data_IF_522323042598
#
_entry.id   IF_522323042598
#
_cell.length_a   1.000
_cell.length_b   1.000
_cell.length_c   1.000
_cell.angle_alpha   90.00
_cell.angle_beta   90.00
_cell.angle_gamma   90.00
#
_symmetry.space_group_name_H-M   'P 1'
#
loop_
_entity.id
_entity.type
_entity.pdbx_description
1 polymer ?
#
# COMPACT_ATOMS: atom_id res chain seq x y z
N UNK A 1 -3.13 -35.09 -22.84
CA UNK A 1 -2.71 -33.65 -22.32
C UNK A 1 -3.21 -33.14 -21.68
N UNK A 2 -3.01 -32.76 -20.13
CA UNK A 2 -4.12 -32.26 -19.58
C UNK A 2 -4.08 -30.97 -19.69
N UNK A 3 -4.96 -30.02 -20.05
CA UNK A 3 -5.36 -28.64 -20.39
C UNK A 3 -6.09 -27.77 -19.07
N UNK A 4 -6.28 -28.61 -18.20
CA UNK A 4 -6.76 -28.15 -16.96
C UNK A 4 -5.85 -27.19 -16.27
N UNK A 5 -6.10 -25.93 -15.54
CA UNK A 5 -5.27 -24.57 -15.10
C UNK A 5 -4.94 -25.26 -13.94
N UNK A 6 -3.77 -25.09 -13.98
CA UNK A 6 -2.65 -25.99 -12.76
C UNK A 6 -3.24 -25.21 -11.15
N UNK A 7 -3.98 -24.16 -10.93
CA UNK A 7 -4.31 -23.78 -9.70
C UNK A 7 -5.36 -24.09 -9.39
N UNK A 8 -6.33 -25.11 -10.52
CA UNK A 8 -7.70 -25.99 -9.83
C UNK A 8 -7.47 -26.48 -7.99
N UNK A 9 -8.27 -26.19 -7.84
CA UNK A 9 -7.87 -27.42 -6.47
C UNK A 9 -6.78 -27.07 -5.21
N UNK A 10 -5.99 -26.17 -5.34
CA UNK A 10 -5.09 -25.75 -4.98
C UNK A 10 -5.31 -24.34 -4.41
N UNK A 11 -5.90 -23.37 -4.80
CA UNK A 11 -6.35 -22.28 -4.31
C UNK A 11 -7.19 -22.12 -3.35
N UNK A 12 -7.23 -21.57 -2.01
CA UNK A 12 -8.20 -21.65 -0.97
C UNK A 12 -8.73 -20.50 -1.23
N UNK A 13 -10.42 -20.07 -0.57
CA UNK A 13 -11.03 -18.73 -0.57
C UNK A 13 -10.38 -17.74 -0.22
N UNK A 14 -9.27 -17.83 0.40
CA UNK A 14 -8.54 -16.57 1.28
C UNK A 14 -7.87 -15.91 -0.08
N UNK A 15 -7.29 -17.19 -0.89
CA UNK A 15 -6.06 -16.89 -1.91
C UNK A 15 -6.85 -16.25 -3.00
N UNK A 16 -7.84 -16.40 -3.23
CA UNK A 16 -9.21 -16.04 -3.95
C UNK A 16 -9.28 -14.19 -4.06
N UNK A 17 -9.84 -13.34 -2.41
CA UNK A 17 -9.67 -12.29 -2.16
C UNK A 17 -8.09 -11.85 -2.15
N UNK A 18 -7.35 -12.43 -2.01
CA UNK A 18 -5.66 -12.01 -2.10
C UNK A 18 -5.43 -11.47 -3.51
N UNK A 19 -5.75 -12.68 -4.68
CA UNK A 19 -6.53 -12.67 -5.95
C UNK A 19 -7.07 -11.19 -6.67
N UNK A 20 -8.25 -11.07 -6.09
CA UNK A 20 -8.76 -9.73 -6.31
C UNK A 20 -8.45 -8.59 -6.08
N UNK A 21 -7.57 -8.46 -4.54
CA UNK A 21 -6.54 -7.60 -3.78
C UNK A 21 -5.82 -7.05 -5.04
N UNK A 22 -5.12 -7.96 -5.48
CA UNK A 22 -4.20 -7.95 -7.08
C UNK A 22 -4.38 -6.97 -8.31
N UNK A 23 -5.68 -7.06 -8.36
CA UNK A 23 -6.35 -7.06 -9.60
C UNK A 23 -6.99 -5.16 -9.36
N UNK A 24 -7.51 -5.29 -7.98
CA UNK A 24 -8.03 -3.89 -7.57
C UNK A 24 -6.20 -2.91 -7.75
N UNK A 25 -5.58 -3.17 -7.38
CA UNK A 25 -4.23 -2.89 -7.05
C UNK A 25 -3.31 -2.43 -8.63
N UNK A 26 -3.96 -3.67 -9.96
CA UNK A 26 -3.44 -3.62 -10.86
C UNK A 26 -4.43 -1.96 -11.57
N UNK A 27 -5.73 -2.56 -11.73
CA UNK A 27 -6.50 -0.99 -11.37
C UNK A 27 -6.08 0.33 -11.00
N UNK A 28 -5.66 0.40 -10.30
CA UNK A 28 -5.29 1.53 -9.54
C UNK A 28 -3.99 2.16 -10.01
N UNK A 29 -3.08 1.45 -10.50
CA UNK A 29 -1.94 1.58 -11.05
C UNK A 29 -2.35 2.56 -12.38
N UNK A 30 -3.05 1.44 -13.14
CA UNK A 30 -3.41 1.92 -14.99
C UNK A 30 -3.99 3.35 -14.62
N UNK A 31 -4.69 3.42 -13.63
CA UNK A 31 -5.24 5.03 -13.75
C UNK A 31 -4.80 5.65 -13.12
N UNK A 32 -3.48 5.77 -12.31
CA UNK A 32 -2.90 6.22 -11.55
C UNK A 32 -2.24 7.59 -12.25
N UNK A 33 -1.45 7.98 -13.32
CA UNK A 33 -1.66 8.36 -14.41
C UNK A 33 -2.26 10.02 -14.39
N UNK A 34 -4.27 8.79 -14.76
CA UNK A 34 -4.88 10.15 -14.86
C UNK A 34 -5.83 10.35 -13.96
N UNK A 35 -5.75 9.62 -13.11
CA UNK A 35 -6.95 10.06 -11.95
C UNK A 35 -6.09 9.74 -10.90
N UNK A 36 -5.04 10.46 -10.02
CA UNK A 36 -4.27 9.95 -9.11
C UNK A 36 -5.26 9.75 -7.82
N UNK A 37 -6.18 10.37 -7.67
CA UNK A 37 -7.11 10.40 -6.34
C UNK A 37 -8.27 9.15 -6.68
N UNK A 38 -8.17 8.76 -7.67
CA UNK A 38 -9.48 7.69 -7.81
C UNK A 38 -8.04 6.34 -7.28
N UNK A 39 -6.84 6.34 -8.02
CA UNK A 39 -5.83 5.31 -7.93
C UNK A 39 -5.44 5.43 -6.41
N UNK A 40 -5.57 6.41 -5.65
CA UNK A 40 -6.06 6.31 -4.28
C UNK A 40 -6.71 5.91 -3.56
N UNK A 41 -8.19 5.76 -3.86
CA UNK A 41 -9.25 5.74 -3.50
C UNK A 41 -9.00 3.99 -3.30
N UNK A 42 -8.59 3.47 -4.81
CA UNK A 42 -8.14 1.72 -5.09
C UNK A 42 -7.09 1.16 -4.67
N UNK A 43 -6.25 1.89 -4.13
CA UNK A 43 -5.12 1.32 -2.99
C UNK A 43 -5.93 1.39 -1.62
N UNK A 44 -6.50 2.08 -1.12
CA UNK A 44 -7.34 1.94 0.50
C UNK A 44 -8.02 0.58 0.32
N UNK A 45 -9.02 0.59 -1.23
CA UNK A 45 -9.69 -0.94 -1.13
C UNK A 45 -9.12 -2.15 -1.26
N UNK A 46 -7.92 -1.69 -2.38
CA UNK A 46 -7.02 -2.98 -1.94
C UNK A 46 -6.83 -3.26 -0.54
N UNK A 47 -6.05 -2.34 0.40
CA UNK A 47 -5.54 -2.86 1.46
C UNK A 47 -7.21 -3.16 2.78
N UNK A 48 -8.31 -3.08 2.27
CA UNK A 48 -9.12 -3.55 2.83
C UNK A 48 -9.75 -4.48 2.60
N UNK A 49 -9.19 -5.38 1.33
CA UNK A 49 -9.42 -6.95 0.73
C UNK A 49 -8.09 -7.12 1.91
N UNK A 50 -6.89 -6.79 1.48
CA UNK A 50 -5.50 -7.67 2.06
C UNK A 50 -6.53 -7.42 3.40
N UNK A 51 -6.49 -7.01 4.52
CA UNK A 51 -7.42 -7.09 5.61
C UNK A 51 -8.34 -8.37 5.62
N UNK A 52 -9.05 -8.42 4.77
CA UNK A 52 -10.33 -9.48 4.80
C UNK A 52 -9.92 -10.72 4.34
N UNK A 53 -8.40 -11.00 3.26
CA UNK A 53 -8.14 -12.42 3.12
C UNK A 53 -7.36 -12.75 4.39
N UNK A 54 -6.92 -12.16 5.16
CA UNK A 54 -6.15 -12.61 6.76
C UNK A 54 -7.29 -13.13 7.24
N UNK A 55 -8.40 -12.17 7.31
CA UNK A 55 -9.99 -13.10 8.42
C UNK A 55 -10.20 -13.90 7.64
N UNK A 56 -10.46 -14.12 6.34
CA UNK A 56 -10.80 -15.66 5.66
C UNK A 56 -9.70 -16.37 5.42
N UNK A 57 -8.77 -16.57 6.09
CA UNK A 57 -7.62 -17.20 6.00
C UNK A 57 -8.24 -17.96 7.53
N UNK A 58 -8.07 -17.33 8.27
CA UNK A 58 -8.46 -17.68 10.02
C UNK A 58 -9.73 -18.21 10.12
N UNK A 59 -10.97 -18.16 9.23
CA UNK A 59 -11.95 -18.82 9.09
C UNK A 59 -11.72 -20.33 8.25
N UNK A 60 -11.46 -20.28 6.82
CA UNK A 60 -11.64 -21.81 6.19
C UNK A 60 -9.51 -22.07 5.93
N UNK A 61 -9.08 -21.68 6.18
CA UNK A 61 -7.35 -21.89 6.81
C UNK A 61 -6.79 -21.38 5.64
N UNK A 62 -5.47 -21.54 5.33
CA UNK A 62 -4.47 -20.85 4.41
C UNK A 62 -3.94 -22.26 4.08
N UNK A 63 -3.22 -22.07 2.67
CA UNK A 63 -2.95 -22.38 1.29
C UNK A 63 -1.46 -22.68 1.34
N UNK A 64 -0.71 -23.87 0.75
CA UNK A 64 0.73 -23.67 0.90
C UNK A 64 1.50 -22.22 -0.07
N UNK A 65 0.43 -21.97 -0.77
CA UNK A 65 0.67 -21.38 -1.91
C UNK A 65 0.06 -19.43 -1.39
N UNK A 66 -0.83 -19.45 -0.32
CA UNK A 66 -1.66 -18.46 0.12
C UNK A 66 -0.54 -17.33 0.25
N UNK A 67 0.70 -17.66 1.12
CA UNK A 67 1.70 -16.49 1.44
C UNK A 67 2.58 -15.51 0.60
N UNK A 68 2.85 -16.53 -0.75
CA UNK A 68 3.64 -16.25 -1.93
C UNK A 68 2.72 -15.19 -2.34
N UNK A 69 1.43 -15.39 -2.53
CA UNK A 69 0.46 -15.18 -3.63
C UNK A 69 0.30 -13.69 -2.82
N UNK A 70 -0.12 -13.71 -1.35
CA UNK A 70 0.05 -12.40 -1.05
C UNK A 70 0.97 -11.69 -1.05
N UNK A 71 2.09 -11.77 -0.66
CA UNK A 71 3.63 -10.64 -1.10
C UNK A 71 3.24 -10.53 -2.38
N UNK A 72 2.87 -11.18 -3.79
CA UNK A 72 3.17 -11.20 -4.99
C UNK A 72 1.78 -9.61 -4.98
N UNK A 73 0.75 -10.14 -4.05
CA UNK A 73 -0.42 -8.70 -4.51
C UNK A 73 0.21 -7.95 -4.09
N UNK A 74 0.63 -7.53 -2.59
CA UNK A 74 0.86 -6.77 -2.23
C UNK A 74 2.28 -6.06 -2.89
N UNK A 75 3.32 -6.70 -3.42
CA UNK A 75 3.85 -5.78 -4.40
C UNK A 75 2.86 -5.23 -5.51
N UNK A 76 1.81 -5.50 -6.17
CA UNK A 76 1.33 -4.89 -7.19
C UNK A 76 0.31 -3.63 -6.47
N UNK A 77 0.19 -4.10 -5.27
CA UNK A 77 -1.72 -3.09 -4.95
C UNK A 77 -0.46 -2.09 -3.66
N UNK A 78 0.60 -2.48 -2.96
CA UNK A 78 1.09 -1.53 -2.19
C UNK A 78 2.36 -1.03 -2.11
N UNK A 79 3.29 -1.59 -3.90
CA UNK A 79 4.64 -1.39 -4.50
C UNK A 79 3.82 -0.69 -5.30
N UNK A 80 3.74 -1.73 -6.13
CA UNK A 80 3.87 -0.66 -7.44
C UNK A 80 2.16 0.25 -7.76
N UNK A 81 1.21 0.30 -7.63
CA UNK A 81 0.13 1.34 -7.22
C UNK A 81 0.33 2.05 -6.87
N UNK A 82 0.64 2.45 -5.40
CA UNK A 82 0.90 3.87 -4.92
C UNK A 82 2.60 4.67 -5.33
N UNK A 83 3.55 3.87 -6.38
CA UNK A 83 4.27 4.39 -6.81
C UNK A 83 3.89 5.44 -8.02
N UNK A 84 2.76 4.55 -8.77
CA UNK A 84 2.32 4.96 -10.32
C UNK A 84 1.46 6.43 -9.66
N UNK A 85 0.60 6.31 -8.75
CA UNK A 85 0.14 7.28 -8.09
C UNK A 85 0.79 8.39 -7.83
N UNK A 86 2.18 8.15 -7.49
CA UNK A 86 3.28 9.70 -6.98
C UNK A 86 3.55 10.07 -8.37
N UNK A 87 3.91 9.05 -9.45
CA UNK A 87 3.82 9.52 -10.70
C UNK A 87 2.93 10.19 -11.67
N UNK A 88 1.79 9.96 -11.65
CA UNK A 88 0.61 10.83 -12.31
C UNK A 88 0.37 12.11 -10.91
N UNK A 89 0.91 11.94 -9.58
CA UNK A 89 0.75 13.45 -9.04
C UNK A 89 1.80 14.41 -9.26
N UNK A 90 2.88 13.67 -10.01
CA UNK A 90 4.34 14.52 -10.57
C UNK A 90 3.75 14.96 -11.70
N UNK A 91 3.00 14.09 -12.66
CA UNK A 91 2.61 14.26 -14.03
C UNK A 91 1.44 15.63 -14.02
N UNK A 92 0.49 15.75 -12.77
CA UNK A 92 -0.61 16.45 -13.46
C UNK A 92 0.10 18.47 -12.69
N UNK A 93 1.40 18.23 -11.92
CA UNK A 93 1.77 19.02 -11.54
C UNK A 93 3.04 19.91 -11.91
N UNK A 94 3.94 18.79 -13.06
CA UNK A 94 4.87 19.21 -13.50
C UNK A 94 5.41 19.56 -14.62
N UNK A 95 4.20 18.57 -15.52
CA UNK A 95 3.96 18.22 -17.10
C UNK A 95 3.85 19.81 -17.77
N UNK A 96 4.82 19.71 -18.64
CA UNK A 96 5.36 21.04 -19.42
C UNK A 96 5.17 20.99 -20.83
N UNK A 97 4.73 19.91 -21.36
CA UNK A 97 5.06 19.69 -22.96
C UNK A 97 5.51 19.00 -23.55
N UNK A 98 6.47 17.92 -22.41
CA UNK A 98 7.58 17.42 -22.84
C UNK A 98 6.85 16.09 -23.47
N UNK A 99 7.95 15.38 -24.47
CA UNK A 99 7.27 14.30 -25.09
C UNK A 99 7.17 12.79 -24.20
N UNK A 100 7.92 12.67 -23.23
CA UNK A 100 8.09 11.51 -22.38
C UNK A 100 7.18 11.92 -20.99
N UNK A 101 6.09 11.48 -20.96
CA UNK A 101 5.01 11.17 -19.60
C UNK A 101 4.84 13.13 -19.52
N UNK A 102 4.97 14.09 -20.46
CA UNK A 102 4.68 15.60 -20.46
C UNK A 102 6.12 16.18 -19.88
N UNK A 103 7.32 15.57 -18.67
CA UNK A 103 8.36 16.43 -19.00
C UNK A 103 9.36 16.84 -19.55
N UNK A 104 9.85 17.96 -19.77
CA UNK A 104 10.46 18.74 -20.43
C UNK A 104 12.04 18.43 -20.30
N UNK A 105 11.99 18.29 -18.80
CA UNK A 105 13.23 18.54 -17.86
C UNK A 105 13.57 17.12 -17.34
N UNK A 106 14.88 16.59 -18.51
CA UNK A 106 14.91 15.43 -17.67
C UNK A 106 15.53 15.07 -16.35
N UNK A 107 15.93 15.84 -15.22
CA UNK A 107 16.30 15.96 -13.80
C UNK A 107 14.84 15.90 -13.08
N UNK A 108 13.54 16.42 -13.94
CA UNK A 108 12.61 16.18 -13.23
C UNK A 108 11.87 15.03 -13.67
N UNK A 109 12.08 14.65 -14.92
CA UNK A 109 11.93 13.29 -15.34
C UNK A 109 12.15 12.01 -14.67
N UNK A 110 13.89 12.02 -13.99
CA UNK A 110 13.99 11.42 -13.12
C UNK A 110 13.96 11.42 -11.95
N UNK A 111 13.65 12.22 -11.19
CA UNK A 111 13.06 12.50 -9.96
C UNK A 111 11.53 12.13 -9.29
N UNK A 112 10.95 12.01 -10.89
CA UNK A 112 9.30 11.66 -11.11
C UNK A 112 9.22 10.47 -11.09
N UNK A 113 10.14 9.87 -11.51
CA UNK A 113 9.92 8.31 -11.56
C UNK A 113 10.68 7.66 -11.05
N UNK A 114 12.18 8.04 -10.92
CA UNK A 114 13.33 7.60 -9.76
C UNK A 114 13.14 7.52 -8.39
N UNK A 115 12.40 8.40 -7.48
CA UNK A 115 12.32 8.20 -6.48
C UNK A 115 10.61 7.18 -6.09
N UNK A 116 9.78 7.14 -6.82
CA UNK A 116 9.00 6.11 -6.75
C UNK A 116 9.27 5.27 -6.90
N UNK A 117 10.12 4.70 -8.01
CA UNK A 117 10.54 3.11 -8.18
C UNK A 117 11.41 2.85 -7.02
N UNK A 118 12.01 3.83 -5.76
CA UNK A 118 12.35 3.20 -4.61
C UNK A 118 11.73 2.46 -4.13
N UNK A 119 9.86 3.10 -3.66
CA UNK A 119 9.54 2.28 -3.02
C UNK A 119 8.99 0.94 -3.47
N UNK A 120 9.20 1.02 -5.18
CA UNK A 120 8.49 -0.60 -5.61
C UNK A 120 9.53 -1.62 -5.06
N UNK A 121 11.11 -1.19 -5.25
CA UNK A 121 12.50 -1.67 -5.12
C UNK A 121 12.59 -2.34 -3.78
N UNK A 122 11.42 -0.89 -2.38
CA UNK A 122 11.76 -1.21 -0.89
C UNK A 122 10.65 -2.50 -0.67
N UNK A 123 9.53 -2.45 -1.47
CA UNK A 123 8.19 -3.27 -1.43
C UNK A 123 8.45 -4.45 -1.83
N UNK A 124 9.62 -4.76 -2.73
CA UNK A 124 9.80 -6.34 -3.10
C UNK A 124 10.89 -6.82 -2.09
N UNK A 125 11.79 -5.87 -2.06
CA UNK A 125 12.89 -6.43 -0.86
C UNK A 125 12.10 -6.89 0.66
N UNK A 126 11.30 -6.20 0.92
CA UNK A 126 10.82 -6.44 2.26
C UNK A 126 9.68 -7.39 2.64
N UNK A 127 8.81 -7.58 1.28
CA UNK A 127 8.10 -8.44 1.55
C UNK A 127 8.81 -9.89 1.06
N UNK A 128 10.21 -9.98 0.07
CA UNK A 128 11.00 -10.81 -0.11
C UNK A 128 11.31 -11.17 1.20
N UNK A 129 11.73 -10.44 2.16
CA UNK A 129 12.77 -10.77 3.29
C UNK A 129 11.66 -10.90 4.56
N UNK A 130 10.13 -10.89 4.54
CA UNK A 130 9.03 -11.04 5.16
C UNK A 130 8.28 -12.77 5.33
N UNK A 131 8.37 -12.72 3.76
CA UNK A 131 7.92 -14.27 3.27
C UNK A 131 9.06 -14.97 3.61
N UNK A 132 10.63 -14.93 4.12
CA UNK A 132 11.42 -15.78 4.40
C UNK A 132 11.59 -15.96 5.46
N UNK A 133 11.89 -14.79 6.15
CA UNK A 133 12.20 -15.09 7.43
C UNK A 133 11.74 -14.75 8.97
N UNK A 134 10.34 -13.85 8.44
CA UNK A 134 9.51 -13.08 9.46
C UNK A 134 7.94 -13.63 9.69
N UNK A 135 8.20 -14.96 8.57
CA UNK A 135 6.22 -15.35 9.01
C UNK A 135 6.21 -16.19 10.38
N UNK A 136 5.08 -15.84 10.74
CA UNK A 136 4.62 -16.05 12.30
C UNK A 136 5.54 -15.47 13.20
N UNK A 137 6.24 -14.55 13.25
CA UNK A 137 6.75 -13.49 14.06
C UNK A 137 5.48 -12.19 14.21
N UNK A 138 5.41 -12.27 16.31
CA UNK A 138 5.16 -10.62 16.31
C UNK A 138 5.17 -9.48 15.93
N UNK A 139 6.76 -8.97 15.50
CA UNK A 139 6.97 -8.03 15.09
C UNK A 139 7.55 -8.26 14.44
N UNK A 140 7.28 -7.43 12.76
CA UNK A 140 7.83 -7.01 11.64
C UNK A 140 9.20 -6.20 11.84
N UNK A 141 9.92 -6.32 11.05
CA UNK A 141 11.54 -5.49 10.37
C UNK A 141 10.91 -4.09 9.67
N UNK A 142 11.28 -3.06 9.50
CA UNK A 142 10.77 -2.31 8.93
C UNK A 142 9.25 -1.85 9.03
N UNK A 143 8.79 -0.54 8.19
CA UNK A 143 7.58 0.08 8.31
C UNK A 143 6.43 -0.93 7.13
N UNK A 144 5.74 -1.60 7.31
CA UNK A 144 4.54 -2.13 6.06
C UNK A 144 4.54 -1.51 5.25
N UNK A 145 4.41 -3.02 4.17
CA UNK A 145 3.93 -2.13 2.42
C UNK A 145 2.49 -1.18 2.71
N UNK A 146 1.74 -1.82 3.02
CA UNK A 146 0.50 -1.57 3.34
C UNK A 146 0.08 0.21 4.42
N UNK A 147 1.25 -0.06 4.87
CA UNK A 147 1.10 1.43 5.67
C UNK A 147 1.63 2.69 5.04
N UNK A 148 2.57 2.13 4.15
CA UNK A 148 3.39 3.44 3.59
C UNK A 148 2.46 3.42 1.92
N UNK A 149 1.29 2.71 1.65
CA UNK A 149 0.20 2.69 0.56
C UNK A 149 -0.78 3.09 1.16
N UNK A 150 -1.12 3.75 2.16
CA UNK A 150 -2.51 3.76 3.02
C UNK A 150 -1.69 5.65 3.31
N UNK A 151 -0.45 5.96 3.95
CA UNK A 151 0.05 6.76 4.44
C UNK A 151 -0.24 7.90 3.01
N UNK A 152 0.17 7.18 1.43
CA UNK A 152 0.33 7.81 0.40
C UNK A 152 -0.98 8.33 -0.05
N UNK A 153 -2.15 7.21 0.20
CA UNK A 153 -3.37 7.20 -0.61
C UNK A 153 -3.90 8.60 -0.07
N UNK A 154 -4.06 8.22 2.17
CA UNK A 154 -4.37 9.00 2.70
C UNK A 154 -4.48 10.51 2.78
N UNK A 155 -2.55 10.83 1.96
CA UNK A 155 -2.43 12.24 2.30
C UNK A 155 -2.91 12.84 0.67
N UNK A 156 -2.72 11.82 -0.23
CA UNK A 156 -3.66 12.78 -1.52
C UNK A 156 -5.10 12.59 -1.78
N UNK A 157 -5.92 12.18 -1.00
CA UNK A 157 -7.32 12.48 -0.84
C UNK A 157 -7.69 13.76 0.24
N UNK A 158 -6.95 13.47 1.29
CA UNK A 158 -7.02 14.76 2.43
C UNK A 158 -7.11 15.91 2.13
N UNK A 159 -6.19 15.96 0.72
CA UNK A 159 -6.14 17.62 0.25
C UNK A 159 -4.83 17.78 -1.24
N UNK A 160 -4.57 18.90 -1.54
CA UNK A 160 -3.70 19.17 -2.60
C UNK A 160 -2.49 19.37 -2.39
N UNK A 161 -1.69 18.32 -2.29
CA UNK A 161 -0.43 18.99 -1.61
C UNK A 161 0.32 18.56 -2.69
N UNK A 162 1.68 19.78 -2.45
CA UNK A 162 2.54 19.85 -3.50
C UNK A 162 3.61 18.44 -3.93
N UNK A 163 3.62 18.06 -4.98
CA UNK A 163 3.91 17.08 -5.43
C UNK A 163 5.51 16.63 -4.70
N UNK A 164 6.43 17.66 -4.49
CA UNK A 164 8.07 17.69 -4.08
C UNK A 164 8.24 17.21 -2.54
N UNK A 165 7.04 17.85 -1.55
CA UNK A 165 6.33 16.93 -0.52
C UNK A 165 6.27 15.00 -0.39
N UNK A 166 5.27 15.83 -1.27
CA UNK A 166 5.13 13.58 -1.99
C UNK A 166 5.70 12.83 -2.16
N UNK A 167 7.37 13.25 -2.78
CA UNK A 167 8.23 12.51 -3.25
C UNK A 167 9.31 12.43 -2.35
N UNK A 168 9.72 13.98 -1.46
CA UNK A 168 10.34 13.39 -0.27
C UNK A 168 9.89 12.77 0.69
N UNK A 169 8.69 12.82 0.97
CA UNK A 169 7.81 11.64 1.94
C UNK A 169 8.25 10.27 1.32
N UNK A 170 7.56 9.64 -0.44
CA UNK A 170 7.85 9.09 -0.33
C UNK A 170 9.39 8.37 -0.47
N UNK A 171 10.21 8.97 -0.56
CA UNK A 171 12.20 8.68 -0.52
C UNK A 171 12.09 8.21 0.95
N UNK A 172 11.49 8.63 2.14
CA UNK A 172 11.56 8.64 3.62
C UNK A 172 10.89 7.28 3.94
N UNK A 173 9.84 7.04 3.63
CA UNK A 173 8.88 5.99 3.26
C UNK A 173 9.64 4.83 2.59
N UNK A 174 10.04 4.86 1.75
CA UNK A 174 10.55 3.43 1.15
C UNK A 174 12.21 2.86 1.84
N UNK A 175 12.86 4.00 2.20
CA UNK A 175 13.93 4.41 3.07
C UNK A 175 13.17 2.97 4.56
N UNK A 176 12.55 3.37 5.16
CA UNK A 176 11.87 2.84 6.18
C UNK A 176 11.46 1.92 6.51
N UNK A 177 10.79 1.14 4.69
CA UNK A 177 10.70 -0.11 4.68
C UNK A 177 11.48 -1.06 5.24
N UNK A 178 12.95 -0.83 4.98
CA UNK A 178 14.17 -1.71 4.59
C UNK A 178 15.02 -1.31 6.00
N UNK A 179 14.57 -0.43 7.38
CA UNK A 179 14.94 -0.49 8.04
C UNK A 179 14.78 -1.44 9.24
N UNK A 180 15.93 -1.88 10.03
CA UNK A 180 15.38 -2.53 11.34
C UNK A 180 14.52 -2.08 12.41
N UNK A 181 13.57 -1.14 12.16
CA UNK A 181 12.99 -0.74 13.22
C UNK A 181 11.54 -1.46 13.34
N UNK A 182 11.64 -2.45 14.34
CA UNK A 182 10.62 -3.68 14.87
C UNK A 182 9.37 -2.32 15.40
N UNK A 183 8.18 -3.07 14.02
CA UNK A 183 7.08 -2.53 14.24
C UNK A 183 5.96 -3.68 15.06
N UNK A 184 5.24 -3.75 15.97
CA UNK A 184 3.81 -4.50 16.17
C UNK A 184 3.17 -4.46 15.78
N UNK A 185 2.17 -5.56 15.67
CA UNK A 185 0.88 -5.90 14.82
C UNK A 185 -0.04 -5.18 15.93
N UNK A 186 -0.97 -4.69 14.60
CA UNK A 186 -1.91 -3.89 15.03
C UNK A 186 -3.02 -4.45 15.72
N UNK A 187 -3.30 -4.14 16.69
CA UNK A 187 -4.18 -4.79 18.01
C UNK A 187 -5.64 -4.37 17.04
N UNK A 188 -6.54 -5.89 16.86
CA UNK A 188 -7.91 -6.06 16.29
C UNK A 188 -9.35 -5.49 16.51
N UNK A 189 -9.05 -4.10 17.33
CA UNK A 189 -9.54 -3.11 17.81
C UNK A 189 -9.47 -1.80 17.17
N UNK A 190 -7.76 -1.65 16.65
CA UNK A 190 -7.40 -0.68 16.33
C UNK A 190 -7.31 -0.87 14.98
N UNK A 191 -7.41 -1.88 14.17
CA UNK A 191 -7.67 -2.21 12.90
C UNK A 191 -9.04 -2.34 12.30
N UNK A 192 -10.25 -2.14 13.39
CA UNK A 192 -11.23 -2.34 12.95
C UNK A 192 -11.93 -0.88 13.00
N UNK A 193 -10.95 -0.07 13.97
CA UNK A 193 -11.25 1.70 13.86
C UNK A 193 -10.89 2.03 12.38
N UNK A 194 -9.75 1.44 12.48
CA UNK A 194 -8.58 2.32 11.06
C UNK A 194 -9.27 1.76 9.98
N UNK A 195 -10.02 0.49 9.65
CA UNK A 195 -10.82 0.04 8.15
C UNK A 195 -12.19 0.56 8.30
N UNK A 196 -12.61 1.04 8.95
CA UNK A 196 -14.11 1.86 9.74
C UNK A 196 -13.76 3.20 8.71
N UNK A 197 -12.80 3.90 9.20
CA UNK A 197 -12.39 5.25 8.69
C UNK A 197 -11.64 5.15 6.83
N UNK A 198 -10.78 4.14 6.77
CA UNK A 198 -10.86 3.69 5.51
C UNK A 198 -11.49 3.47 4.76
N UNK A 199 -12.93 2.80 5.10
CA UNK A 199 -14.45 2.63 4.31
C UNK A 199 -14.81 4.08 4.01
N UNK A 200 -14.81 5.17 5.13
CA UNK A 200 -15.41 5.99 4.78
C UNK A 200 -14.48 7.06 4.10
N UNK A 201 -13.32 6.88 3.86
CA UNK A 201 -12.40 7.77 2.69
C UNK A 201 -12.32 6.05 1.66
N UNK A 202 -12.12 6.02 1.47
CA UNK A 202 -13.02 5.07 0.24
C UNK A 202 -14.18 5.41 -0.80
N UNK A 203 -15.28 5.60 0.31
CA UNK A 203 -16.84 5.75 -0.20
C UNK A 203 -17.24 7.27 -0.55
N UNK A 204 -16.89 7.77 0.62
CA UNK A 204 -17.23 9.43 0.67
C UNK A 204 -15.73 10.00 1.14
N UNK A 205 -14.71 10.49 -0.07
CA UNK A 205 -13.71 10.83 0.28
C UNK A 205 -14.15 12.41 0.43
N UNK A 206 -14.96 12.89 0.31
CA UNK A 206 -14.97 14.40 -0.18
C UNK A 206 -15.72 15.09 0.79
N UNK A 207 -16.30 14.33 1.68
CA UNK A 207 -17.49 14.49 2.83
C UNK A 207 -16.62 14.66 3.79
N UNK A 208 -17.39 16.24 4.66
CA UNK A 208 -17.53 16.65 5.88
C UNK A 208 -15.35 17.47 5.33
N UNK A 209 -15.12 17.95 4.84
CA UNK A 209 -14.04 18.80 4.68
C UNK A 209 -13.08 18.04 4.71
N UNK A 210 -13.58 16.73 3.69
CA UNK A 210 -12.13 15.11 3.87
C UNK A 210 -12.24 14.67 4.91
N UNK A 211 -12.86 14.73 6.18
CA UNK A 211 -12.56 14.18 7.68
C UNK A 211 -11.91 12.79 7.09
N UNK A 212 -12.60 11.64 6.54
CA UNK A 212 -12.15 10.29 6.68
C UNK A 212 -10.32 10.80 6.42
N UNK A 213 -10.36 10.86 4.95
CA UNK A 213 -9.13 10.76 4.30
C UNK A 213 -8.07 11.20 5.73
N UNK A 214 -8.97 12.62 5.74
CA UNK A 214 -7.50 13.26 7.33
C UNK A 214 -7.38 12.61 8.38
N UNK A 215 -8.76 12.10 8.81
CA UNK A 215 -8.61 11.13 10.11
C UNK A 215 -7.38 9.98 9.99
N UNK A 216 -8.01 9.06 8.56
CA UNK A 216 -6.69 8.00 8.32
C UNK A 216 -5.53 8.53 7.97
N UNK A 217 -5.26 9.48 7.97
CA UNK A 217 -3.82 10.16 7.73
C UNK A 217 -3.11 10.54 8.56
N UNK A 218 -4.16 10.92 9.56
CA UNK A 218 -3.27 11.04 10.99
C UNK A 218 -3.12 10.13 11.87
N UNK A 219 -4.14 8.80 11.85
CA UNK A 219 -4.22 7.66 12.67
C UNK A 219 -2.59 6.82 11.78
N UNK A 220 -2.56 6.81 10.46
CA UNK A 220 -1.81 6.39 10.14
C UNK A 220 -0.41 6.79 10.80
N UNK A 221 -0.38 8.47 10.50
CA UNK A 221 0.83 8.84 10.88
C UNK A 221 1.64 8.28 12.27
N UNK A 222 0.12 8.45 12.77
CA UNK A 222 0.50 8.46 14.54
C UNK A 222 0.97 6.74 14.94
N UNK A 223 0.49 5.63 14.15
CA UNK A 223 1.24 4.81 14.08
C UNK A 223 2.33 4.43 13.37
N UNK A 224 2.54 5.16 12.23
CA UNK A 224 4.38 5.28 11.99
C UNK A 224 5.54 5.63 12.83
N UNK A 225 4.60 6.61 13.62
CA UNK A 225 6.09 7.29 14.47
C UNK A 225 6.13 6.68 16.23
N UNK A 226 4.78 6.11 16.44
CA UNK A 226 4.71 6.10 17.91
C UNK A 226 4.24 4.92 18.02
N UNK A 227 4.20 3.72 17.08
CA UNK A 227 4.19 2.34 17.40
C UNK A 227 5.43 1.97 17.92
N UNK A 228 6.76 2.15 17.40
CA UNK A 228 8.14 1.49 17.52
C UNK A 228 8.35 2.12 19.28
N UNK A 229 8.05 2.89 19.83
CA UNK A 229 8.16 3.19 21.29
C UNK A 229 6.81 2.77 22.61
N UNK A 230 5.59 3.22 21.88
CA UNK A 230 4.49 3.47 22.38
C UNK A 230 3.42 2.19 22.54
N UNK A 231 3.69 1.21 21.63
CA UNK A 231 2.59 0.14 21.62
C UNK A 231 3.30 -0.62 22.28
N UNK A 232 2.11 -1.10 23.08
CA UNK A 232 2.96 -1.97 23.98
C UNK A 232 3.06 -3.64 23.38
N UNK A 233 4.23 -3.83 23.51
CA UNK A 233 5.30 -4.98 23.03
C UNK A 233 4.20 -6.10 23.95
N UNK A 234 3.75 -7.31 23.51
CA UNK A 234 2.71 -8.35 23.92
C UNK A 234 4.09 -9.03 24.59
N UNK A 235 4.24 -8.94 26.10
CA UNK A 235 5.48 -9.55 26.50
C UNK A 235 4.56 -11.32 26.72
N UNK A 236 5.82 -12.15 26.09
CA UNK A 236 5.36 -13.54 26.09
C UNK A 236 4.89 -14.13 27.14
#
# INVERSE_FOLDING_TARGET
>A
MDLRPRFLGRLGPADIVTVVNALVGFAAAVLAPFEPRLAARLILLAAIADGLDGLVARWYGSTPVGEFVDSLADTVSFGVAPAAMVVGLARLQWANGGELLGFADPLVLAAAIGIPALIVAAAVVRLAMYTAYDIGARTTEGVQTTLVATVLAAATLAGDLRVAWVLLVSFVLAYLMVTRIPYPDLRARDALAMGFVQIGAVAVPAVFYRTFPRALLVAALAYLLLAPWLYPRVES
#
